data_IF_621825828801
#
_entry.id   IF_621825828801
#
_cell.length_a   1.000
_cell.length_b   1.000
_cell.length_c   1.000
_cell.angle_alpha   90.00
_cell.angle_beta   90.00
_cell.angle_gamma   90.00
#
_symmetry.space_group_name_H-M   'P 1'
#
loop_
_entity.id
_entity.type
_entity.pdbx_description
1 polymer ?
#
# COMPACT_ATOMS: atom_id res chain seq x y z
N UNK A 1 -46.60 10.42 -1.03
CA UNK A 1 -45.55 9.91 -1.45
C UNK A 1 -44.97 8.84 -0.81
N UNK A 2 -44.13 7.66 -1.39
CA UNK A 2 -43.94 6.86 -0.56
C UNK A 2 -41.88 7.08 -0.48
N UNK A 3 -41.62 7.25 0.18
CA UNK A 3 -39.91 7.33 0.84
C UNK A 3 -39.85 5.65 0.72
N UNK A 4 -38.87 5.32 -0.37
CA UNK A 4 -38.21 4.00 -0.52
C UNK A 4 -37.08 4.05 0.19
N UNK A 5 -37.36 3.32 1.32
CA UNK A 5 -35.93 3.27 2.43
C UNK A 5 -35.19 3.00 1.69
N UNK A 6 -34.10 3.51 1.30
CA UNK A 6 -33.04 2.95 0.77
C UNK A 6 -32.13 2.01 1.01
N UNK A 7 -32.50 1.76 2.49
CA UNK A 7 -31.58 0.55 3.51
C UNK A 7 -32.48 -0.26 3.81
N UNK A 8 -33.47 -0.91 3.35
CA UNK A 8 -34.95 -1.67 3.18
C UNK A 8 -34.21 -2.95 2.94
N UNK A 9 -33.28 -3.08 1.95
CA UNK A 9 -32.29 -4.20 1.54
C UNK A 9 -31.54 -4.78 2.10
N UNK A 10 -30.92 -4.26 3.47
CA UNK A 10 -30.17 -4.45 4.42
C UNK A 10 -30.45 -5.53 5.66
N UNK A 11 -29.47 -6.60 5.54
CA UNK A 11 -29.65 -7.70 7.07
C UNK A 11 -29.45 -6.97 8.13
N UNK A 12 -30.67 -6.63 9.00
CA UNK A 12 -30.58 -5.89 10.36
C UNK A 12 -30.20 -6.93 11.42
N UNK A 13 -30.18 -8.03 10.60
CA UNK A 13 -29.83 -9.60 11.61
C UNK A 13 -28.48 -9.24 12.06
N UNK A 14 -27.75 -9.02 13.89
CA UNK A 14 -27.10 -8.84 14.38
C UNK A 14 -25.98 -10.67 13.99
N UNK A 15 -24.69 -9.84 13.27
CA UNK A 15 -23.78 -11.01 12.99
C UNK A 15 -23.27 -12.30 13.94
N UNK A 16 -23.71 -13.26 13.42
CA UNK A 16 -23.54 -14.16 13.89
C UNK A 16 -21.76 -14.69 14.04
N UNK A 17 -20.96 -14.45 14.63
CA UNK A 17 -19.55 -14.47 14.79
C UNK A 17 -19.85 -16.03 15.07
N UNK A 18 -18.77 -16.48 14.47
CA UNK A 18 -18.20 -18.15 14.72
C UNK A 18 -17.36 -17.71 15.72
N UNK A 19 -17.69 -17.88 17.28
CA UNK A 19 -17.10 -17.86 18.23
C UNK A 19 -17.26 -16.76 19.75
N UNK A 20 -18.28 -16.99 19.75
CA UNK A 20 -19.48 -16.28 21.20
C UNK A 20 -19.61 -17.34 22.23
N UNK A 21 -19.03 -18.49 22.29
CA UNK A 21 -18.96 -19.41 23.04
C UNK A 21 -17.91 -18.62 24.19
N UNK A 22 -18.22 -18.25 25.08
CA UNK A 22 -17.51 -18.02 26.90
C UNK A 22 -16.49 -18.64 26.46
N UNK A 23 -15.60 -17.66 26.92
CA UNK A 23 -13.88 -17.66 26.71
C UNK A 23 -13.32 -19.32 27.90
N UNK A 24 -13.17 -20.28 27.04
CA UNK A 24 -12.64 -21.59 27.99
C UNK A 24 -11.57 -21.48 27.58
N UNK A 25 -10.57 -20.96 28.71
CA UNK A 25 -9.06 -20.92 27.73
C UNK A 25 -8.79 -22.50 27.04
N UNK A 26 -8.85 -22.33 25.99
CA UNK A 26 -7.88 -23.28 25.05
C UNK A 26 -7.04 -23.14 24.65
N UNK A 27 -6.19 -24.20 25.20
CA UNK A 27 -4.67 -24.52 24.66
C UNK A 27 -4.76 -24.50 22.84
N UNK A 28 -4.20 -23.05 22.57
CA UNK A 28 -3.76 -22.66 21.56
C UNK A 28 -2.23 -23.02 20.92
N UNK A 29 -2.14 -24.68 20.64
CA UNK A 29 -1.02 -25.11 20.33
C UNK A 29 -1.21 -25.57 18.60
N UNK A 30 -2.02 -25.37 17.90
CA UNK A 30 -2.03 -25.77 16.69
C UNK A 30 -2.40 -24.65 15.69
N UNK A 31 -2.90 -24.00 15.68
CA UNK A 31 -3.57 -23.00 14.35
C UNK A 31 -2.34 -21.95 14.17
N UNK A 32 -1.73 -21.45 15.60
CA UNK A 32 -1.04 -20.33 15.17
C UNK A 32 0.68 -20.68 14.55
N UNK A 33 0.38 -22.31 14.69
CA UNK A 33 1.65 -23.05 14.13
C UNK A 33 1.66 -23.25 12.23
N UNK A 34 0.75 -22.95 11.95
CA UNK A 34 0.27 -23.02 10.72
C UNK A 34 0.50 -21.64 10.12
N UNK A 35 0.03 -20.59 10.38
CA UNK A 35 0.68 -19.59 9.47
C UNK A 35 2.22 -19.42 10.11
N UNK A 36 2.82 -19.68 11.10
CA UNK A 36 4.26 -19.51 11.34
C UNK A 36 5.20 -20.20 10.32
N UNK A 37 4.31 -21.35 10.33
CA UNK A 37 5.46 -22.08 9.28
C UNK A 37 4.95 -21.63 7.91
N UNK A 38 3.88 -21.30 7.26
CA UNK A 38 3.12 -20.66 6.21
C UNK A 38 4.39 -19.92 5.46
N UNK A 39 4.31 -18.75 6.42
CA UNK A 39 5.44 -17.53 6.55
C UNK A 39 6.57 -17.58 6.12
N UNK A 40 6.97 -18.98 7.03
CA UNK A 40 8.30 -19.38 7.09
C UNK A 40 8.94 -19.98 5.59
N UNK A 41 7.77 -20.95 5.12
CA UNK A 41 8.37 -21.32 4.03
C UNK A 41 7.85 -20.62 2.58
N UNK A 42 7.16 -19.62 2.99
CA UNK A 42 7.18 -18.68 1.98
C UNK A 42 8.54 -17.35 1.84
N UNK A 43 9.05 -17.47 3.05
CA UNK A 43 10.46 -16.35 2.97
C UNK A 43 11.22 -17.47 2.77
N UNK A 44 11.52 -18.56 2.89
CA UNK A 44 12.63 -19.59 2.27
C UNK A 44 12.31 -20.01 1.17
N UNK A 45 11.34 -19.75 0.48
CA UNK A 45 11.21 -20.12 -1.13
C UNK A 45 11.47 -18.63 -1.67
N UNK A 46 10.95 -17.61 -1.22
CA UNK A 46 11.52 -16.15 -1.51
C UNK A 46 13.01 -15.69 -1.85
N UNK A 47 13.71 -16.71 -0.50
CA UNK A 47 15.56 -16.65 -0.87
C UNK A 47 16.01 -17.14 -1.35
N UNK A 48 15.54 -18.79 -1.97
CA UNK A 48 15.98 -19.68 -2.84
C UNK A 48 16.11 -18.93 -4.12
N UNK A 49 14.62 -18.29 -4.56
CA UNK A 49 14.61 -17.76 -5.97
C UNK A 49 15.56 -16.60 -6.10
N UNK A 50 15.60 -15.74 -4.96
CA UNK A 50 16.44 -14.26 -5.00
C UNK A 50 17.96 -15.17 -5.55
N UNK A 51 18.70 -16.61 -4.84
CA UNK A 51 20.34 -16.91 -4.72
C UNK A 51 20.03 -17.41 -6.21
N UNK A 52 18.95 -18.24 -6.64
CA UNK A 52 19.26 -18.77 -8.19
C UNK A 52 18.89 -17.83 -8.79
N UNK A 53 18.48 -16.46 -8.75
CA UNK A 53 18.25 -15.02 -9.84
C UNK A 53 19.87 -14.11 -9.81
N UNK A 54 20.38 -14.78 -8.59
CA UNK A 54 21.81 -13.82 -8.23
C UNK A 54 22.92 -14.26 -9.07
N UNK A 55 22.91 -15.65 -9.41
CA UNK A 55 23.98 -16.77 -10.23
C UNK A 55 23.55 -16.33 -11.81
N UNK A 56 22.47 -16.02 -11.71
CA UNK A 56 21.87 -15.35 -13.60
C UNK A 56 22.76 -14.13 -14.26
N UNK A 57 22.81 -13.22 -12.87
CA UNK A 57 23.18 -11.94 -13.57
C UNK A 57 24.40 -11.44 -13.53
N UNK A 58 24.43 -10.51 -14.36
CA UNK A 58 25.07 -9.47 -15.03
C UNK A 58 26.17 -8.97 -13.70
N UNK A 59 27.76 -8.45 -14.15
CA UNK A 59 27.87 -7.68 -13.04
C UNK A 59 27.81 -6.37 -12.94
N UNK A 60 27.13 -5.70 -13.95
CA UNK A 60 26.86 -4.44 -14.18
C UNK A 60 24.98 -4.44 -13.16
N UNK A 61 24.18 -5.76 -13.72
CA UNK A 61 22.67 -6.02 -12.64
C UNK A 61 23.15 -6.15 -11.03
N UNK A 62 23.95 -6.36 -11.04
CA UNK A 62 24.47 -6.87 -9.41
C UNK A 62 24.67 -5.64 -8.64
N UNK A 63 25.71 -4.49 -9.32
CA UNK A 63 25.72 -3.31 -9.09
C UNK A 63 24.42 -2.51 -8.84
N UNK A 64 23.50 -2.69 -9.58
CA UNK A 64 22.59 -1.53 -10.12
C UNK A 64 21.37 -2.09 -8.92
N UNK A 65 20.98 -3.76 -9.04
CA UNK A 65 20.28 -4.19 -7.86
C UNK A 65 20.88 -3.61 -5.85
N UNK A 66 22.16 -3.54 -5.80
CA UNK A 66 22.72 -3.45 -4.86
C UNK A 66 22.44 -1.61 -4.40
N UNK A 67 22.65 -0.66 -5.76
CA UNK A 67 21.99 1.01 -5.54
C UNK A 67 20.75 0.72 -5.36
N UNK A 68 19.97 0.30 -5.92
CA UNK A 68 18.33 -0.11 -5.74
C UNK A 68 18.10 -0.67 -4.44
N UNK A 69 18.37 -1.37 -3.69
CA UNK A 69 17.93 -2.18 -2.00
C UNK A 69 18.71 -0.63 -1.35
N UNK A 70 20.06 0.09 -1.60
CA UNK A 70 20.11 0.75 -0.45
C UNK A 70 18.80 2.32 -1.01
N UNK A 71 18.91 2.46 -2.39
CA UNK A 71 17.68 3.61 -2.65
C UNK A 71 16.54 3.73 -1.88
N UNK A 72 16.00 2.01 -1.92
CA UNK A 72 14.91 1.54 -1.46
C UNK A 72 14.39 2.03 -0.21
N UNK A 73 15.55 1.72 1.04
CA UNK A 73 15.27 2.32 2.34
C UNK A 73 15.30 3.51 2.38
N UNK A 74 15.78 4.17 2.04
CA UNK A 74 15.28 6.05 1.53
C UNK A 74 14.12 6.47 1.42
N UNK A 75 13.23 5.36 0.17
CA UNK A 75 12.14 5.72 -0.81
C UNK A 75 11.39 5.67 0.34
N UNK A 76 11.28 4.03 1.04
CA UNK A 76 10.31 3.79 1.99
C UNK A 76 10.31 4.46 3.15
N UNK A 77 11.20 4.95 3.47
CA UNK A 77 11.15 6.44 4.47
C UNK A 77 10.60 7.60 3.95
N UNK A 78 10.74 8.45 3.01
CA UNK A 78 10.19 9.04 2.35
C UNK A 78 8.29 9.27 1.71
N UNK A 79 8.02 7.95 1.96
CA UNK A 79 7.20 7.59 1.31
C UNK A 79 6.22 7.31 3.10
N UNK A 80 7.02 6.26 3.76
CA UNK A 80 6.28 7.28 5.04
C UNK A 80 6.35 8.06 5.79
N UNK A 81 6.96 9.39 5.82
CA UNK A 81 6.47 10.65 6.34
C UNK A 81 5.60 11.12 5.95
N UNK A 82 5.17 11.08 4.89
CA UNK A 82 3.88 11.49 4.34
C UNK A 82 2.48 10.74 4.13
N UNK A 83 1.45 11.28 5.10
CA UNK A 83 0.59 10.81 4.65
C UNK A 83 -0.60 11.07 3.72
N UNK A 84 -1.18 10.38 3.14
CA UNK A 84 -1.59 10.61 1.24
C UNK A 84 -2.58 11.65 1.56
N UNK A 85 -3.14 12.53 2.55
CA UNK A 85 -3.78 13.65 2.45
C UNK A 85 -2.46 14.94 2.78
N UNK A 86 -2.06 14.58 3.59
CA UNK A 86 -0.40 15.66 3.04
C UNK A 86 0.00 15.68 1.64
N UNK A 87 0.21 14.57 1.44
CA UNK A 87 0.48 14.49 -0.43
C UNK A 87 -0.13 15.27 -0.83
N UNK A 88 -1.59 15.02 -0.99
CA UNK A 88 -2.71 15.95 -1.74
C UNK A 88 -2.55 17.50 -1.59
N UNK A 89 -2.76 17.57 -0.09
CA UNK A 89 -2.31 18.95 0.59
C UNK A 89 -1.49 19.59 -0.24
N UNK A 90 -0.06 19.28 -0.22
CA UNK A 90 0.90 19.57 -0.98
C UNK A 90 1.05 19.76 -2.79
N UNK A 91 0.14 18.72 -2.85
CA UNK A 91 -0.32 19.35 -4.74
C UNK A 91 -1.05 20.04 -4.96
N UNK A 92 -1.69 20.18 -4.19
CA UNK A 92 -2.94 21.38 -3.88
C UNK A 92 -2.18 22.58 -4.26
N UNK A 93 -1.06 22.84 -2.94
CA UNK A 93 -0.47 23.70 -3.14
C UNK A 93 0.27 24.16 -4.19
N UNK A 94 1.20 23.30 -4.77
CA UNK A 94 1.81 23.69 -5.74
C UNK A 94 1.17 24.02 -6.96
N UNK A 95 -0.42 23.29 -7.37
CA UNK A 95 -1.26 23.77 -8.55
C UNK A 95 -1.85 25.28 -8.35
N UNK A 96 -1.56 25.60 -7.36
CA UNK A 96 -2.58 26.79 -6.92
C UNK A 96 -1.02 27.55 -7.09
N UNK A 97 0.09 26.98 -7.27
CA UNK A 97 1.39 28.47 -7.41
C UNK A 97 1.60 28.32 -8.41
N UNK A 98 1.17 27.19 -9.40
CA UNK A 98 1.35 27.34 -11.16
C UNK A 98 0.51 28.35 -11.77
N UNK A 99 1.17 28.82 -12.51
CA UNK A 99 0.93 29.86 -13.51
C UNK A 99 -0.20 29.90 -14.20
N UNK A 100 -1.29 30.04 -14.64
CA UNK A 100 -2.61 29.21 -15.48
C UNK A 100 -1.96 29.71 -17.55
N UNK A 101 -0.95 30.90 -17.34
CA UNK A 101 -0.08 31.21 -18.31
C UNK A 101 1.01 30.26 -18.74
N UNK A 102 1.33 30.04 -19.83
CA UNK A 102 2.74 29.26 -19.84
C UNK A 102 3.58 30.08 -20.65
N UNK A 103 3.05 31.68 -21.60
CA UNK A 103 3.55 32.18 -22.47
C UNK A 103 3.05 33.68 -22.10
N UNK A 104 3.73 34.68 -22.34
CA UNK A 104 2.81 36.43 -22.23
C UNK A 104 1.87 36.91 -23.28
N UNK A 105 0.80 36.84 -22.68
CA UNK A 105 -0.15 37.30 -24.05
C UNK A 105 0.51 38.92 -24.61
N UNK A 106 0.06 38.64 -25.94
CA UNK A 106 0.42 39.36 -27.07
C UNK A 106 -0.23 41.12 -26.77
N UNK A 107 0.68 41.96 -27.56
CA UNK A 107 0.39 43.39 -27.28
C UNK A 107 -1.06 43.79 -27.77
N UNK A 108 -1.79 43.03 -29.23
CA UNK A 108 -3.02 43.20 -29.25
C UNK A 108 -3.98 42.50 -28.76
N UNK A 109 -4.09 41.32 -27.92
CA UNK A 109 -5.39 40.72 -27.16
C UNK A 109 -6.34 41.68 -26.68
N UNK A 110 -7.10 41.87 -27.47
CA UNK A 110 -7.88 42.22 -27.35
C UNK A 110 -9.47 41.30 -27.19
N UNK A 111 -9.77 40.70 -25.57
CA UNK A 111 -10.58 39.70 -25.00
C UNK A 111 -11.65 39.11 -25.98
#
# INVERSE_FOLDING_TARGET
>A
MGEEDEYACVNRAQLKIKDNSGIKKKKKKKSSNKETEKIIKNEVKQQIKQQANIETKTKAELAFQKMQEKMKKQRIQQKAEMTHKQRVEKFNQHLDSLTEHFDIPKVSWTK
#
